data_IF_792357292585
#
_entry.id   IF_792357292585
#
_cell.length_a   1.000
_cell.length_b   1.000
_cell.length_c   1.000
_cell.angle_alpha   90.00
_cell.angle_beta   90.00
_cell.angle_gamma   90.00
#
_symmetry.space_group_name_H-M   'P 1'
#
loop_
_entity.id
_entity.type
_entity.pdbx_description
1 polymer ?
#
# COMPACT_ATOMS: atom_id res chain seq x y z
N UNK A 1 -10.44 -49.79 -3.77
CA UNK A 1 -10.77 -50.50 -5.22
C UNK A 1 -9.77 -49.57 -6.49
N UNK A 2 -9.91 -50.31 -7.25
CA UNK A 2 -9.05 -49.74 -8.71
C UNK A 2 -10.06 -49.19 -9.90
N UNK A 3 -10.77 -47.82 -9.15
CA UNK A 3 -11.58 -47.38 -10.34
C UNK A 3 -11.07 -46.57 -11.24
N UNK A 4 -10.72 -47.43 -12.01
CA UNK A 4 -10.35 -46.69 -13.43
C UNK A 4 -11.35 -46.96 -13.83
N UNK A 5 -12.57 -46.09 -13.51
CA UNK A 5 -13.22 -45.79 -14.57
C UNK A 5 -12.00 -44.89 -15.61
N UNK A 6 -12.69 -45.06 -16.94
CA UNK A 6 -12.12 -44.66 -18.06
C UNK A 6 -12.16 -43.55 -18.51
N UNK A 7 -11.25 -42.83 -18.13
CA UNK A 7 -11.89 -40.79 -18.27
C UNK A 7 -12.20 -40.92 -19.88
N UNK A 8 -13.36 -41.43 -19.62
CA UNK A 8 -14.23 -40.83 -21.26
C UNK A 8 -14.23 -39.50 -21.91
N UNK A 9 -12.71 -39.42 -22.21
CA UNK A 9 -12.71 -37.94 -23.09
C UNK A 9 -14.02 -37.79 -24.36
N UNK A 10 -14.96 -37.25 -24.09
CA UNK A 10 -15.80 -36.95 -25.55
C UNK A 10 -15.14 -36.62 -26.70
N UNK A 11 -15.08 -37.80 -27.79
CA UNK A 11 -14.53 -38.18 -28.76
C UNK A 11 -14.39 -36.39 -29.49
N UNK A 12 -13.50 -36.23 -30.19
CA UNK A 12 -13.80 -34.64 -31.21
C UNK A 12 -14.57 -35.09 -32.40
N UNK A 13 -16.19 -34.59 -32.30
CA UNK A 13 -17.13 -35.36 -33.21
C UNK A 13 -17.20 -33.64 -33.65
N UNK A 14 -16.67 -33.29 -35.18
CA UNK A 14 -16.95 -32.21 -35.81
C UNK A 14 -18.34 -32.21 -35.99
N UNK A 15 -19.15 -32.89 -36.10
CA UNK A 15 -20.78 -33.49 -36.60
C UNK A 15 -21.46 -32.71 -35.08
N UNK A 16 -21.08 -32.50 -33.69
CA UNK A 16 -21.58 -31.90 -32.73
C UNK A 16 -22.74 -31.40 -32.71
N UNK A 17 -22.60 -30.05 -33.97
CA UNK A 17 -23.62 -29.29 -33.68
C UNK A 17 -23.51 -29.35 -35.42
N UNK A 18 -24.72 -29.68 -36.37
CA UNK A 18 -25.07 -29.44 -37.28
C UNK A 18 -26.31 -28.34 -38.20
N UNK A 19 -25.64 -27.40 -38.91
CA UNK A 19 -26.74 -26.50 -39.58
C UNK A 19 -27.50 -27.12 -40.55
N UNK A 20 -28.54 -27.39 -40.46
CA UNK A 20 -29.25 -28.62 -41.78
C UNK A 20 -29.64 -27.70 -42.91
N UNK A 21 -30.28 -26.03 -42.15
CA UNK A 21 -30.91 -25.06 -43.01
C UNK A 21 -30.45 -23.82 -42.70
N UNK A 22 -30.02 -22.95 -42.97
CA UNK A 22 -29.89 -21.46 -43.14
C UNK A 22 -31.72 -20.86 -42.89
N UNK A 23 -31.41 -19.85 -41.82
CA UNK A 23 -32.89 -19.32 -41.78
C UNK A 23 -33.32 -18.44 -43.34
N UNK A 24 -34.40 -18.77 -43.99
CA UNK A 24 -35.19 -17.77 -45.26
C UNK A 24 -35.99 -17.14 -44.72
N UNK A 25 -35.08 -15.65 -44.92
CA UNK A 25 -36.31 -13.93 -44.22
C UNK A 25 -36.29 -13.79 -45.61
N UNK A 26 -37.72 -13.16 -45.65
CA UNK A 26 -38.34 -12.89 -46.58
C UNK A 26 -38.67 -11.14 -46.36
N UNK A 27 -38.77 -9.78 -46.72
CA UNK A 27 -39.26 -8.87 -46.30
C UNK A 27 -40.08 -7.90 -47.35
N UNK A 28 -40.49 -7.41 -46.60
CA UNK A 28 -41.58 -5.87 -47.76
C UNK A 28 -41.22 -4.49 -46.46
N UNK A 29 -40.09 -3.90 -46.74
CA UNK A 29 -39.83 -3.04 -45.78
C UNK A 29 -39.62 -1.41 -46.90
N UNK A 30 -39.59 -1.40 -47.54
CA UNK A 30 -39.20 -0.65 -48.94
C UNK A 30 -40.60 -0.24 -49.62
N UNK A 31 -41.77 -0.93 -49.21
CA UNK A 31 -42.93 -1.04 -49.45
C UNK A 31 -43.66 -0.27 -48.16
N UNK A 32 -43.10 -0.33 -47.34
CA UNK A 32 -43.71 0.09 -45.99
C UNK A 32 -42.72 1.63 -45.66
N UNK A 33 -41.56 1.56 -45.95
CA UNK A 33 -40.95 2.93 -45.72
C UNK A 33 -41.37 4.30 -47.30
N UNK A 34 -42.02 3.98 -48.05
CA UNK A 34 -42.45 4.30 -49.35
C UNK A 34 -43.70 5.29 -48.75
N UNK A 35 -44.59 4.70 -47.95
CA UNK A 35 -45.81 5.02 -46.92
C UNK A 35 -45.69 6.37 -46.23
N UNK A 36 -44.20 5.64 -45.01
CA UNK A 36 -44.00 6.12 -44.24
C UNK A 36 -43.21 7.88 -44.89
N UNK A 37 -42.41 7.85 -45.27
CA UNK A 37 -41.87 8.81 -46.01
C UNK A 37 -42.91 9.61 -46.88
N UNK A 38 -43.95 9.36 -47.95
CA UNK A 38 -45.43 9.92 -47.60
C UNK A 38 -46.24 10.65 -46.75
N UNK A 39 -45.85 9.78 -45.50
CA UNK A 39 -46.71 10.37 -43.99
C UNK A 39 -46.35 11.60 -43.38
N UNK A 40 -44.51 11.22 -43.14
CA UNK A 40 -43.88 12.29 -42.48
C UNK A 40 -43.75 13.65 -43.16
N UNK A 41 -43.69 13.37 -45.07
CA UNK A 41 -43.66 14.57 -45.67
C UNK A 41 -44.82 15.14 -45.82
N UNK A 42 -45.64 14.40 -45.77
CA UNK A 42 -47.42 15.16 -45.33
C UNK A 42 -47.61 16.57 -44.00
N UNK A 43 -46.84 15.56 -42.65
CA UNK A 43 -47.11 16.36 -41.49
C UNK A 43 -46.10 17.12 -41.97
N UNK A 44 -45.25 17.36 -41.91
CA UNK A 44 -43.89 18.38 -42.33
C UNK A 44 -44.81 19.61 -42.73
N UNK A 45 -46.34 19.54 -43.65
CA UNK A 45 -46.49 20.43 -44.27
C UNK A 45 -47.79 20.91 -43.84
N UNK A 46 -48.34 20.35 -42.55
CA UNK A 46 -49.82 20.74 -41.35
C UNK A 46 -49.05 21.59 -40.63
N UNK A 47 -49.96 23.57 -40.78
CA UNK A 47 -49.98 23.88 -39.96
C UNK A 47 -50.32 24.30 -38.91
N UNK A 48 -50.39 24.07 -37.57
CA UNK A 48 -51.03 23.83 -36.25
C UNK A 48 -52.13 25.54 -36.18
N UNK A 49 -53.42 24.73 -36.37
CA UNK A 49 -54.25 25.79 -35.90
C UNK A 49 -55.15 25.41 -34.07
N UNK A 50 -56.28 26.65 -33.69
CA UNK A 50 -56.40 25.69 -32.57
C UNK A 50 -57.83 24.81 -33.24
N UNK A 51 -58.72 24.95 -34.53
CA UNK A 51 -59.52 24.31 -34.56
C UNK A 51 -58.65 22.76 -35.44
N UNK A 52 -57.53 22.58 -36.01
CA UNK A 52 -57.10 21.81 -36.53
C UNK A 52 -56.31 20.23 -35.33
N UNK A 53 -56.10 21.52 -34.25
CA UNK A 53 -54.88 20.80 -33.13
C UNK A 53 -55.59 19.12 -32.88
N UNK A 54 -56.54 18.98 -32.64
CA UNK A 54 -57.00 17.79 -32.34
C UNK A 54 -57.06 16.65 -33.48
N UNK A 55 -57.14 17.20 -34.62
CA UNK A 55 -56.60 15.86 -36.07
C UNK A 55 -55.49 15.82 -35.78
N UNK A 56 -54.51 16.93 -35.65
CA UNK A 56 -52.66 16.61 -35.74
C UNK A 56 -52.49 15.66 -34.16
N UNK A 57 -53.63 16.26 -33.16
CA UNK A 57 -53.24 14.80 -32.07
C UNK A 57 -53.57 13.35 -32.97
N UNK A 58 -54.38 13.32 -33.32
CA UNK A 58 -54.55 11.95 -33.91
C UNK A 58 -54.02 11.45 -34.67
N UNK A 59 -53.30 12.00 -35.53
CA UNK A 59 -52.17 12.03 -36.44
C UNK A 59 -51.00 11.32 -35.73
N UNK A 60 -50.75 12.07 -34.98
CA UNK A 60 -49.16 11.59 -34.46
C UNK A 60 -49.31 10.88 -33.48
N UNK A 61 -50.61 10.31 -32.87
CA UNK A 61 -50.67 9.34 -32.13
C UNK A 61 -51.07 7.95 -32.72
N UNK A 62 -51.33 8.37 -34.59
CA UNK A 62 -51.62 6.83 -35.12
C UNK A 62 -49.67 6.83 -35.79
N UNK A 63 -49.10 7.92 -35.96
CA UNK A 63 -47.82 7.74 -36.20
C UNK A 63 -47.11 6.73 -35.50
N UNK A 64 -47.24 6.91 -34.26
CA UNK A 64 -46.43 6.68 -32.73
C UNK A 64 -46.98 5.02 -32.96
N UNK A 65 -48.04 4.81 -32.55
CA UNK A 65 -49.35 3.09 -33.07
C UNK A 65 -48.27 2.34 -34.19
N UNK A 66 -48.49 2.92 -35.19
CA UNK A 66 -47.75 2.70 -36.24
C UNK A 66 -45.93 1.92 -36.28
N UNK A 67 -45.39 2.99 -35.55
CA UNK A 67 -44.12 2.73 -35.04
C UNK A 67 -43.73 1.38 -34.42
N UNK A 68 -44.81 1.51 -33.19
CA UNK A 68 -44.61 0.16 -32.31
C UNK A 68 -45.15 -1.05 -32.82
N UNK A 69 -45.77 -0.64 -33.73
CA UNK A 69 -46.48 -2.28 -34.43
C UNK A 69 -44.97 -2.70 -35.34
N UNK A 70 -44.43 -1.71 -35.70
CA UNK A 70 -43.17 -2.59 -36.92
C UNK A 70 -42.58 -2.70 -35.79
N UNK A 71 -41.79 -1.99 -34.80
CA UNK A 71 -40.74 -2.68 -34.29
C UNK A 71 -41.03 -4.01 -33.27
N UNK A 72 -42.29 -4.19 -33.20
CA UNK A 72 -42.53 -5.65 -32.39
C UNK A 72 -43.07 -6.98 -33.77
N UNK A 73 -43.20 -6.07 -35.09
CA UNK A 73 -43.20 -7.37 -36.10
C UNK A 73 -41.91 -8.08 -35.95
N UNK A 74 -40.97 -6.26 -36.13
CA UNK A 74 -39.69 -6.77 -36.50
C UNK A 74 -38.61 -8.01 -35.28
N UNK A 75 -39.33 -7.37 -34.00
CA UNK A 75 -38.36 -8.26 -32.80
C UNK A 75 -39.20 -9.98 -33.19
N UNK A 76 -40.61 -9.49 -33.41
CA UNK A 76 -41.23 -11.20 -33.66
C UNK A 76 -40.72 -11.83 -34.42
N UNK A 77 -39.96 -11.35 -35.76
CA UNK A 77 -39.71 -11.81 -36.80
C UNK A 77 -37.86 -12.30 -36.44
N UNK A 78 -37.42 -11.64 -35.78
CA UNK A 78 -36.28 -12.15 -35.43
C UNK A 78 -36.27 -12.74 -34.29
N UNK A 79 -36.91 -12.99 -33.04
CA UNK A 79 -36.65 -13.84 -31.61
C UNK A 79 -37.31 -14.81 -32.46
N UNK A 80 -37.89 -15.52 -33.75
CA UNK A 80 -38.28 -16.69 -34.05
C UNK A 80 -36.73 -17.38 -34.68
N UNK A 81 -36.25 -16.80 -35.50
CA UNK A 81 -34.90 -17.07 -35.87
C UNK A 81 -33.80 -17.16 -34.56
N UNK A 82 -33.72 -16.62 -34.00
CA UNK A 82 -32.73 -16.47 -32.74
C UNK A 82 -33.25 -17.68 -31.83
N UNK A 83 -34.65 -17.73 -31.43
CA UNK A 83 -34.62 -19.03 -30.20
C UNK A 83 -34.26 -20.26 -30.54
N UNK A 84 -34.50 -21.00 -31.67
CA UNK A 84 -33.37 -22.16 -32.05
C UNK A 84 -31.98 -22.41 -31.74
N UNK A 85 -31.16 -21.11 -31.97
CA UNK A 85 -30.02 -20.93 -31.90
C UNK A 85 -29.50 -20.32 -29.98
N UNK A 86 -30.39 -20.06 -29.50
CA UNK A 86 -30.71 -19.80 -28.02
C UNK A 86 -30.70 -21.54 -27.57
N UNK A 87 -31.79 -21.90 -27.85
CA UNK A 87 -32.20 -23.54 -27.18
C UNK A 87 -30.71 -24.09 -27.12
N UNK A 88 -30.06 -24.25 -28.46
CA UNK A 88 -28.73 -25.19 -28.70
C UNK A 88 -27.66 -24.54 -27.95
N UNK A 89 -27.34 -22.80 -27.56
CA UNK A 89 -26.52 -22.08 -27.13
C UNK A 89 -26.81 -22.61 -25.50
N UNK A 90 -27.69 -23.11 -25.06
CA UNK A 90 -28.29 -22.97 -23.53
C UNK A 90 -28.06 -24.44 -23.08
N UNK A 91 -28.38 -25.45 -24.13
CA UNK A 91 -28.04 -27.05 -23.99
C UNK A 91 -26.09 -27.39 -23.60
N UNK A 92 -25.75 -26.25 -24.69
CA UNK A 92 -24.47 -26.33 -24.79
C UNK A 92 -23.61 -25.55 -23.62
N UNK A 93 -24.15 -24.80 -23.20
CA UNK A 93 -23.73 -24.16 -21.76
C UNK A 93 -23.70 -25.08 -20.53
N UNK A 94 -24.87 -26.10 -20.58
CA UNK A 94 -25.44 -26.42 -19.36
C UNK A 94 -23.94 -28.00 -19.87
N UNK A 95 -24.51 -28.64 -20.88
CA UNK A 95 -22.81 -29.51 -21.23
C UNK A 95 -21.75 -28.99 -20.02
N UNK A 96 -21.30 -27.71 -21.15
CA UNK A 96 -19.76 -27.84 -20.45
C UNK A 96 -19.90 -27.28 -19.10
N UNK A 97 -20.86 -26.67 -18.31
CA UNK A 97 -20.88 -26.36 -16.82
C UNK A 97 -20.80 -27.42 -16.35
N UNK A 98 -20.64 -28.67 -16.60
CA UNK A 98 -20.45 -29.37 -15.84
C UNK A 98 -19.14 -30.00 -15.72
N UNK A 99 -18.49 -29.79 -16.92
CA UNK A 99 -16.78 -30.20 -17.07
C UNK A 99 -16.16 -28.69 -15.77
N UNK A 100 -16.97 -27.30 -15.92
CA UNK A 100 -16.78 -26.07 -14.68
C UNK A 100 -16.67 -26.56 -13.40
N UNK A 101 -18.11 -27.34 -13.39
CA UNK A 101 -18.37 -27.63 -11.62
C UNK A 101 -17.35 -28.74 -11.41
N UNK A 102 -17.14 -29.76 -11.99
CA UNK A 102 -16.37 -31.04 -11.68
C UNK A 102 -14.74 -29.86 -11.69
N UNK A 103 -14.14 -29.13 -12.79
CA UNK A 103 -13.00 -29.30 -12.09
C UNK A 103 -12.99 -28.54 -11.36
N UNK A 104 -14.23 -27.24 -10.40
CA UNK A 104 -14.00 -26.36 -9.70
C UNK A 104 -14.07 -27.98 -7.65
N UNK A 105 -14.70 -28.74 -8.65
CA UNK A 105 -14.42 -29.51 -7.39
C UNK A 105 -13.58 -30.81 -7.32
N UNK A 106 -12.83 -30.98 -8.54
CA UNK A 106 -11.48 -31.88 -8.26
C UNK A 106 -10.35 -30.47 -8.11
N UNK A 107 -10.23 -29.11 -8.11
CA UNK A 107 -9.44 -28.46 -7.53
C UNK A 107 -9.48 -28.29 -6.00
N UNK A 108 -10.59 -28.11 -5.53
CA UNK A 108 -11.32 -27.77 -3.81
C UNK A 108 -10.76 -29.22 -3.73
N UNK A 109 -10.48 -30.33 -3.65
CA UNK A 109 -10.27 -31.82 -3.23
C UNK A 109 -8.89 -31.88 -3.65
N UNK A 110 -8.36 -31.49 -4.12
CA UNK A 110 -6.71 -31.01 -4.72
C UNK A 110 -6.18 -30.51 -3.59
N UNK A 111 -6.73 -29.05 -3.67
CA UNK A 111 -6.07 -27.85 -2.47
C UNK A 111 -6.18 -28.37 -1.29
N UNK A 112 -7.22 -28.82 -0.25
CA UNK A 112 -7.64 -29.55 0.68
C UNK A 112 -6.68 -30.74 1.09
N UNK A 113 -6.07 -31.69 -0.18
CA UNK A 113 -4.87 -32.32 0.21
C UNK A 113 -3.60 -32.20 0.40
N UNK A 114 -3.52 -31.20 -0.56
CA UNK A 114 -2.30 -30.34 -0.78
C UNK A 114 -2.05 -29.31 0.96
N UNK A 115 -2.98 -28.83 1.04
CA UNK A 115 -2.94 -28.06 2.78
C UNK A 115 -2.43 -28.85 3.47
N UNK A 116 -3.82 -29.65 3.68
CA UNK A 116 -3.20 -31.17 5.01
C UNK A 116 -1.77 -31.51 4.99
N UNK A 117 -1.28 -31.84 3.89
CA UNK A 117 0.46 -32.21 3.22
C UNK A 117 1.40 -31.29 3.95
N UNK A 118 0.87 -29.75 3.04
CA UNK A 118 1.78 -28.57 4.18
C UNK A 118 1.77 -28.53 5.47
N UNK A 119 0.69 -28.90 6.26
CA UNK A 119 0.44 -28.42 7.70
C UNK A 119 0.86 -29.66 8.37
N UNK A 120 1.30 -31.24 7.71
CA UNK A 120 1.46 -32.05 8.43
C UNK A 120 3.03 -32.24 8.29
N UNK A 121 3.82 -31.40 7.31
CA UNK A 121 5.24 -31.05 7.10
C UNK A 121 5.45 -30.27 8.01
N UNK A 122 4.57 -29.15 8.30
CA UNK A 122 4.84 -27.97 8.97
C UNK A 122 4.97 -28.40 10.67
N UNK A 123 3.87 -29.07 10.89
CA UNK A 123 4.00 -29.80 12.37
C UNK A 123 5.10 -30.69 12.68
N UNK A 124 5.67 -31.75 11.85
CA UNK A 124 6.98 -32.56 12.11
C UNK A 124 8.09 -31.47 11.65
N UNK A 125 8.39 -30.24 11.11
CA UNK A 125 9.33 -29.02 10.99
C UNK A 125 9.02 -28.72 12.62
N UNK A 126 7.94 -28.28 13.06
CA UNK A 126 7.93 -27.51 14.40
C UNK A 126 8.35 -28.56 15.52
N UNK A 127 7.37 -30.07 15.81
CA UNK A 127 8.16 -30.62 16.81
C UNK A 127 9.60 -30.66 16.67
N UNK A 128 10.19 -31.13 15.68
CA UNK A 128 11.57 -31.11 15.29
C UNK A 128 12.65 -29.44 16.01
N UNK A 129 12.11 -28.42 15.79
CA UNK A 129 12.42 -27.29 16.31
C UNK A 129 12.12 -27.42 17.65
N UNK A 130 11.02 -27.60 18.12
CA UNK A 130 11.11 -27.50 19.65
C UNK A 130 11.56 -28.41 20.36
N UNK A 131 12.33 -29.82 19.88
CA UNK A 131 12.85 -30.93 20.08
C UNK A 131 14.29 -29.88 20.35
N UNK A 132 14.69 -29.71 19.32
CA UNK A 132 16.39 -28.60 19.01
C UNK A 132 16.45 -27.37 20.22
N UNK A 133 15.29 -26.45 20.24
CA UNK A 133 15.21 -25.36 21.27
C UNK A 133 15.35 -25.59 22.81
N UNK A 134 14.45 -26.97 23.39
CA UNK A 134 14.85 -27.69 24.02
C UNK A 134 16.20 -28.34 24.67
N UNK A 135 16.54 -28.69 23.73
CA UNK A 135 18.16 -29.50 23.84
C UNK A 135 19.21 -28.78 23.62
N UNK A 136 19.19 -27.48 23.53
CA UNK A 136 20.08 -26.08 23.81
C UNK A 136 19.73 -25.59 24.78
N UNK A 137 18.35 -25.35 25.32
CA UNK A 137 17.70 -24.49 26.43
C UNK A 137 17.67 -23.15 26.41
N UNK A 138 16.82 -23.04 24.85
CA UNK A 138 16.81 -21.53 23.97
C UNK A 138 14.79 -21.47 24.87
N UNK A 139 14.82 -19.85 25.27
CA UNK A 139 13.26 -20.26 25.63
C UNK A 139 12.67 -19.11 24.44
N UNK A 140 13.80 -18.10 23.69
CA UNK A 140 13.51 -16.85 23.74
C UNK A 140 12.96 -16.91 22.21
N UNK A 141 12.90 -17.84 20.91
CA UNK A 141 12.78 -18.23 19.81
C UNK A 141 11.75 -18.88 19.64
N UNK A 142 10.72 -18.03 18.68
CA UNK A 142 9.58 -18.98 17.96
C UNK A 142 9.60 -19.59 16.53
N UNK A 143 9.01 -20.36 16.37
CA UNK A 143 9.10 -21.35 15.02
C UNK A 143 8.60 -20.48 13.57
N UNK A 144 7.93 -19.21 14.12
CA UNK A 144 7.40 -18.36 13.48
C UNK A 144 8.54 -17.42 12.92
N UNK A 145 9.30 -17.21 13.49
CA UNK A 145 11.15 -16.45 13.64
C UNK A 145 11.55 -17.11 12.54
N UNK A 146 11.76 -17.64 12.01
CA UNK A 146 12.36 -18.72 11.44
C UNK A 146 12.63 -18.27 10.23
N UNK A 147 11.28 -18.06 9.85
CA UNK A 147 10.55 -17.50 8.51
C UNK A 147 10.98 -18.40 7.36
N UNK A 148 10.01 -19.84 7.68
CA UNK A 148 10.80 -21.12 6.79
C UNK A 148 9.39 -20.81 5.44
N UNK A 149 9.57 -21.02 4.44
CA UNK A 149 8.85 -21.13 3.09
C UNK A 149 8.55 -22.81 3.05
N UNK A 150 7.83 -23.29 3.90
CA UNK A 150 6.92 -24.51 3.85
C UNK A 150 6.15 -24.90 2.63
N UNK A 151 6.68 -25.33 1.51
CA UNK A 151 5.89 -26.06 0.39
C UNK A 151 5.83 -27.18 0.51
N UNK A 152 5.54 -28.06 -0.38
CA UNK A 152 5.05 -29.01 -1.16
C UNK A 152 6.66 -29.72 -1.42
N UNK A 153 6.98 -28.67 -2.59
CA UNK A 153 8.27 -28.86 -3.46
C UNK A 153 9.47 -28.88 -2.57
N UNK A 154 9.53 -28.39 -1.62
CA UNK A 154 10.63 -28.39 -0.46
C UNK A 154 10.59 -29.59 0.49
N UNK A 155 11.91 -30.41 0.36
CA UNK A 155 11.70 -31.96 1.18
C UNK A 155 12.09 -31.25 2.52
N UNK A 156 11.25 -32.21 3.74
CA UNK A 156 11.01 -32.24 4.91
C UNK A 156 12.48 -31.95 5.65
N UNK A 157 13.79 -32.84 5.36
CA UNK A 157 14.91 -32.48 5.47
C UNK A 157 15.50 -31.17 5.23
N UNK A 158 15.09 -30.99 4.33
CA UNK A 158 16.09 -29.71 3.82
C UNK A 158 15.42 -28.51 5.15
N UNK A 159 14.17 -28.71 5.33
CA UNK A 159 13.44 -27.56 5.89
C UNK A 159 14.12 -27.61 7.90
N UNK A 160 13.98 -29.33 8.06
CA UNK A 160 14.96 -29.75 9.15
C UNK A 160 16.40 -28.95 9.39
N UNK A 161 17.00 -29.54 8.42
CA UNK A 161 18.68 -28.80 7.84
C UNK A 161 18.24 -27.29 8.61
N UNK A 162 17.38 -26.54 7.49
CA UNK A 162 17.40 -25.04 7.73
C UNK A 162 17.32 -24.34 9.26
N UNK A 163 16.15 -25.34 9.82
CA UNK A 163 15.71 -25.35 11.66
C UNK A 163 16.83 -25.45 12.71
N UNK A 164 18.05 -26.42 12.22
CA UNK A 164 19.03 -26.77 12.63
C UNK A 164 20.06 -25.68 12.43
N UNK A 165 20.61 -25.27 11.13
CA UNK A 165 21.64 -24.00 10.89
C UNK A 165 20.93 -22.61 11.64
N UNK A 166 19.97 -22.31 12.09
CA UNK A 166 19.35 -21.77 12.78
C UNK A 166 19.39 -21.56 14.49
N UNK A 167 19.01 -22.70 14.73
CA UNK A 167 19.23 -22.66 16.28
C UNK A 167 20.55 -23.32 16.73
N UNK A 168 21.68 -23.78 15.69
CA UNK A 168 22.90 -23.85 16.25
C UNK A 168 23.91 -22.74 16.00
N UNK A 169 23.08 -21.66 14.56
CA UNK A 169 23.58 -20.23 14.98
C UNK A 169 23.40 -19.46 16.48
N UNK A 170 21.95 -19.35 16.60
CA UNK A 170 21.59 -19.03 17.95
C UNK A 170 22.53 -19.47 19.06
N UNK A 171 23.06 -20.80 18.92
CA UNK A 171 23.68 -21.53 20.68
C UNK A 171 24.82 -21.09 20.36
N UNK A 172 25.85 -21.14 19.19
CA UNK A 172 26.76 -20.39 19.08
C UNK A 172 27.08 -18.73 19.57
N UNK A 173 26.33 -17.80 19.03
CA UNK A 173 25.78 -16.65 18.87
C UNK A 173 25.54 -16.53 21.00
N UNK A 174 24.77 -17.42 21.85
CA UNK A 174 24.50 -17.51 23.11
C UNK A 174 26.02 -18.08 23.65
N UNK A 175 26.70 -18.61 23.11
CA UNK A 175 28.04 -18.54 24.21
C UNK A 175 29.19 -17.53 23.52
N UNK A 176 28.80 -16.87 22.68
CA UNK A 176 30.09 -15.65 22.11
C UNK A 176 29.70 -14.91 23.06
N UNK A 177 28.12 -14.64 23.55
CA UNK A 177 27.37 -13.01 24.52
C UNK A 177 28.14 -13.74 25.66
N UNK A 178 28.15 -14.43 26.51
CA UNK A 178 28.49 -15.58 27.78
C UNK A 178 29.99 -15.22 28.47
N UNK A 179 30.74 -14.88 27.64
CA UNK A 179 32.01 -14.11 26.88
C UNK A 179 32.31 -12.76 27.38
N UNK A 180 31.35 -12.04 26.89
CA UNK A 180 31.72 -10.57 27.15
C UNK A 180 31.14 -9.75 28.62
N UNK A 181 32.08 -8.62 28.94
CA UNK A 181 31.71 -8.20 30.16
C UNK A 181 30.43 -7.67 30.23
N UNK A 182 29.94 -6.61 29.42
CA UNK A 182 28.40 -6.51 29.52
C UNK A 182 26.99 -7.56 28.92
N UNK A 183 27.55 -9.02 29.17
CA UNK A 183 26.66 -9.95 28.78
C UNK A 183 25.20 -9.81 28.92
N UNK A 184 24.35 -9.54 30.22
CA UNK A 184 23.10 -9.54 30.28
C UNK A 184 22.46 -8.34 29.40
N UNK A 185 23.05 -6.80 29.44
CA UNK A 185 22.57 -6.22 28.45
C UNK A 185 22.85 -5.99 27.00
N UNK A 186 23.85 -7.20 26.33
CA UNK A 186 24.01 -7.54 25.39
C UNK A 186 23.07 -8.31 24.56
N UNK A 187 22.68 -9.50 26.10
CA UNK A 187 21.30 -10.48 25.50
C UNK A 187 20.24 -10.15 25.32
N UNK A 188 19.97 -8.68 26.26
CA UNK A 188 18.51 -8.16 25.71
C UNK A 188 18.33 -7.33 24.75
N UNK A 189 19.36 -6.87 24.23
CA UNK A 189 19.46 -6.51 22.76
C UNK A 189 19.47 -7.66 21.60
N UNK A 190 19.87 -8.56 21.79
CA UNK A 190 20.61 -9.80 21.27
C UNK A 190 19.02 -10.49 20.78
N UNK A 191 18.18 -10.78 21.76
CA UNK A 191 16.73 -11.37 22.07
C UNK A 191 15.42 -10.78 20.98
N UNK A 192 16.16 -9.47 20.82
CA UNK A 192 15.29 -8.27 19.38
C UNK A 192 15.66 -8.86 17.95
N UNK A 193 16.48 -9.04 17.59
CA UNK A 193 16.95 -9.30 16.47
C UNK A 193 17.79 -10.43 15.66
N UNK A 194 18.17 -11.33 16.63
CA UNK A 194 19.32 -12.71 16.88
C UNK A 194 20.59 -11.85 15.95
N UNK A 195 21.16 -11.24 16.43
CA UNK A 195 22.43 -10.47 16.19
C UNK A 195 23.50 -9.95 16.81
N UNK A 196 24.33 -10.60 17.15
CA UNK A 196 25.50 -10.60 18.29
C UNK A 196 26.22 -9.31 18.29
N UNK A 197 27.02 -8.98 16.90
CA UNK A 197 27.36 -7.97 16.40
C UNK A 197 27.25 -6.82 16.85
N UNK A 198 25.65 -6.55 16.31
CA UNK A 198 24.94 -5.57 16.34
C UNK A 198 24.37 -5.05 17.86
N UNK A 199 23.87 -6.47 18.80
CA UNK A 199 23.83 -5.66 20.08
C UNK A 199 25.27 -5.67 20.58
N UNK A 200 26.26 -6.47 20.15
CA UNK A 200 27.68 -5.80 21.41
C UNK A 200 27.75 -4.45 20.84
N UNK A 201 27.65 -4.17 19.37
CA UNK A 201 28.09 -2.57 19.33
C UNK A 201 27.35 -1.82 19.62
N UNK A 202 25.73 -1.55 19.52
CA UNK A 202 24.42 -1.06 20.55
C UNK A 202 24.88 -0.81 21.75
N UNK A 203 25.32 -1.69 22.81
CA UNK A 203 25.67 -1.65 23.76
C UNK A 203 26.94 -0.91 24.25
N UNK A 204 28.08 -1.36 23.79
CA UNK A 204 29.66 -0.23 23.69
C UNK A 204 29.24 1.42 22.96
N UNK A 205 28.29 1.60 22.23
CA UNK A 205 28.33 2.72 22.21
C UNK A 205 27.09 3.52 22.82
N UNK A 206 26.38 2.53 23.69
CA UNK A 206 25.24 2.99 25.06
C UNK A 206 26.35 3.77 25.78
N UNK A 207 27.16 2.30 26.37
CA UNK A 207 28.37 2.96 27.41
C UNK A 207 29.07 4.03 27.47
N UNK A 208 29.68 4.17 26.35
CA UNK A 208 30.40 4.80 25.46
C UNK A 208 30.00 6.43 25.88
N UNK A 209 28.29 6.45 25.19
CA UNK A 209 28.26 7.91 25.42
C UNK A 209 27.50 8.14 26.86
N UNK A 210 27.23 7.21 27.25
CA UNK A 210 26.82 7.69 29.16
C UNK A 210 28.57 7.75 30.21
N UNK A 211 29.82 7.13 29.81
CA UNK A 211 30.82 7.54 30.28
C UNK A 211 31.21 9.14 29.61
N UNK A 212 31.04 9.50 28.73
CA UNK A 212 31.12 11.06 28.26
C UNK A 212 30.59 11.86 28.39
N UNK A 213 28.76 12.03 28.79
CA UNK A 213 28.10 12.62 29.48
C UNK A 213 28.67 12.83 31.09
N UNK A 214 29.10 11.53 31.73
CA UNK A 214 29.37 11.88 33.18
C UNK A 214 30.36 12.64 32.74
N UNK A 215 31.45 12.41 32.36
CA UNK A 215 33.01 13.61 31.97
C UNK A 215 32.36 14.49 32.10
N UNK A 216 31.45 15.08 30.74
CA UNK A 216 31.10 16.59 30.88
C UNK A 216 30.70 16.89 31.89
N UNK A 217 29.42 16.24 32.68
CA UNK A 217 29.23 16.97 33.87
C UNK A 217 30.22 17.09 35.16
N UNK A 218 31.52 16.08 34.95
CA UNK A 218 32.75 16.49 35.71
C UNK A 218 33.24 17.89 35.63
N UNK A 219 33.70 17.51 34.56
CA UNK A 219 34.11 19.30 33.80
C UNK A 219 33.78 20.23 34.08
N UNK A 220 32.36 20.10 33.94
CA UNK A 220 31.28 21.41 34.30
C UNK A 220 31.37 21.56 35.31
N UNK A 221 31.47 20.89 36.42
CA UNK A 221 31.82 21.45 38.00
C UNK A 221 32.41 21.81 38.46
N UNK A 222 33.69 21.30 37.76
CA UNK A 222 34.85 21.33 38.06
C UNK A 222 35.29 23.14 37.87
N UNK A 223 35.05 23.44 36.26
CA UNK A 223 34.90 24.62 35.60
C UNK A 223 34.17 25.59 36.54
N UNK A 224 32.77 25.16 37.14
CA UNK A 224 31.92 25.54 38.05
C UNK A 224 32.53 26.30 39.46
N UNK A 225 33.20 24.97 40.17
CA UNK A 225 34.05 25.00 41.51
C UNK A 225 35.34 26.32 40.93
N UNK A 226 36.52 26.45 39.93
CA UNK A 226 37.28 27.31 39.26
C UNK A 226 36.75 28.80 39.47
N UNK A 227 35.81 28.82 38.90
CA UNK A 227 34.99 30.00 38.57
C UNK A 227 34.14 30.73 39.66
N UNK A 228 34.05 29.71 40.88
CA UNK A 228 33.35 30.16 42.48
C UNK A 228 34.37 30.35 43.35
N UNK A 229 35.59 29.89 43.00
CA UNK A 229 37.05 30.05 43.81
C UNK A 229 37.60 31.10 43.29
N UNK A 230 37.52 31.56 42.02
CA UNK A 230 37.94 33.17 41.29
C UNK A 230 36.98 34.03 41.91
N UNK A 231 35.88 34.03 41.86
CA UNK A 231 35.28 35.17 42.14
C UNK A 231 35.04 35.02 43.68
N UNK A 232 35.30 34.48 44.66
CA UNK A 232 35.42 34.52 46.06
C UNK A 232 37.22 35.41 45.89
N UNK A 233 38.08 35.10 45.84
CA UNK A 233 39.50 35.95 45.27
C UNK A 233 39.17 37.06 45.18
N UNK A 234 38.49 37.37 44.10
CA UNK A 234 38.27 38.49 43.74
C UNK A 234 37.37 39.74 44.76
N UNK A 235 36.23 38.88 45.25
CA UNK A 235 35.24 40.00 45.88
C UNK A 235 36.16 39.48 47.40
N UNK A 236 37.16 38.66 47.68
CA UNK A 236 38.22 39.29 49.43
C UNK A 236 39.35 40.05 49.08
N UNK A 237 39.53 40.39 48.01
CA UNK A 237 40.68 41.39 46.99
C UNK A 237 40.02 42.52 47.33
N UNK A 238 38.91 42.77 46.56
CA UNK A 238 38.11 43.89 46.69
C UNK A 238 37.31 44.40 48.10
N UNK A 239 36.99 43.24 48.97
CA UNK A 239 37.04 43.91 50.14
C UNK A 239 38.02 44.19 51.44
N UNK A 240 39.32 43.87 51.03
CA UNK A 240 40.73 43.91 51.37
C UNK A 240 41.07 45.70 50.90
N UNK A 241 41.11 46.31 49.66
CA UNK A 241 41.31 47.27 48.47
C UNK A 241 40.06 48.04 49.40
N UNK A 242 38.63 47.96 49.96
CA UNK A 242 37.70 48.91 50.21
C UNK A 242 37.75 48.96 51.54
N UNK A 243 38.80 48.27 52.64
CA UNK A 243 39.29 48.67 54.12
C UNK A 243 40.52 49.35 53.69
N UNK A 244 41.38 49.31 52.97
CA UNK A 244 42.68 50.18 52.66
C UNK A 244 41.90 51.72 52.11
N UNK A 245 40.65 51.66 51.55
CA UNK A 245 39.64 52.59 51.22
C UNK A 245 39.07 53.61 52.33
N UNK A 246 39.06 53.26 53.89
CA UNK A 246 38.94 53.28 54.71
C UNK A 246 39.64 54.68 55.75
N UNK A 247 40.30 55.01 55.39
CA UNK A 247 41.54 55.48 55.76
C UNK A 247 41.96 56.63 55.32
N UNK A 248 41.30 57.06 54.46
CA UNK A 248 42.18 58.15 53.67
C UNK A 248 40.97 59.45 52.63
N UNK A 249 39.96 60.43 53.90
CA UNK A 249 39.35 60.57 53.06
C UNK A 249 39.52 62.10 52.40
N UNK A 250 38.90 62.50 51.68
CA UNK A 250 38.53 63.93 51.21
C UNK A 250 39.84 64.37 49.49
N UNK A 251 39.03 64.54 48.34
CA UNK A 251 38.70 65.56 48.34
C UNK A 251 39.11 66.56 47.63
N UNK A 252 38.81 67.65 46.02
CA UNK A 252 37.39 67.29 45.60
C UNK A 252 37.29 66.57 44.11
N UNK A 253 37.17 66.75 43.12
CA UNK A 253 36.86 68.39 42.56
C UNK A 253 35.75 68.29 41.41
N UNK A 254 35.05 69.17 41.12
CA UNK A 254 33.90 69.12 39.89
C UNK A 254 34.20 69.56 38.93
N UNK A 255 33.54 69.51 38.02
CA UNK A 255 32.61 69.89 37.00
C UNK A 255 31.54 69.41 36.12
N UNK A 256 29.72 70.03 36.02
CA UNK A 256 28.77 69.25 35.79
C UNK A 256 28.50 70.23 34.61
N UNK A 257 27.51 69.77 33.89
CA UNK A 257 26.13 70.34 33.44
C UNK A 257 25.42 69.30 32.84
N UNK A 258 24.09 68.16 33.47
CA UNK A 258 22.79 68.24 32.64
C UNK A 258 22.71 67.56 31.40
N UNK A 259 22.17 66.23 31.41
CA UNK A 259 21.03 65.32 31.89
C UNK A 259 19.96 65.90 30.32
N UNK A 260 18.84 65.23 29.80
CA UNK A 260 18.49 63.95 30.00
C UNK A 260 17.86 63.09 28.97
N UNK A 261 17.91 61.68 28.98
CA UNK A 261 16.16 61.05 28.71
C UNK A 261 15.86 60.43 27.29
N UNK A 262 16.15 59.37 27.08
CA UNK A 262 15.38 58.40 26.38
C UNK A 262 15.87 58.57 24.89
N UNK A 263 16.17 57.61 24.21
CA UNK A 263 14.35 57.18 22.96
C UNK A 263 15.07 55.78 22.54
N UNK A 264 13.60 55.14 22.45
CA UNK A 264 13.45 53.99 21.78
C UNK A 264 14.19 52.96 21.21
N UNK A 265 14.16 51.71 21.15
CA UNK A 265 14.42 51.08 20.01
C UNK A 265 13.37 50.50 18.75
N UNK A 266 13.70 50.83 17.88
CA UNK A 266 12.70 50.55 16.57
C UNK A 266 13.33 50.32 15.23
N UNK A 267 12.79 48.51 15.10
CA UNK A 267 12.79 48.27 13.94
C UNK A 267 12.78 48.78 12.57
N UNK A 268 13.86 48.47 12.02
CA UNK A 268 13.98 48.92 10.41
C UNK A 268 15.05 47.53 9.74
N UNK A 269 15.25 46.65 8.78
CA UNK A 269 15.47 45.71 8.18
C UNK A 269 16.55 45.50 7.30
N UNK A 270 17.53 43.94 7.36
CA UNK A 270 18.80 44.01 6.78
C UNK A 270 18.50 43.74 5.51
N UNK A 271 19.42 44.21 4.68
CA UNK A 271 19.72 43.89 3.15
C UNK A 271 21.14 43.69 2.25
N UNK A 272 21.43 42.40 2.35
CA UNK A 272 22.33 41.72 0.93
C UNK A 272 23.67 41.91 1.86
N UNK A 273 24.48 40.90 2.04
CA UNK A 273 25.99 40.45 1.63
C UNK A 273 25.40 38.81 0.99
N UNK A 274 25.97 38.89 -0.11
CA UNK A 274 26.14 37.99 -1.13
C UNK A 274 28.12 37.83 -1.53
N UNK A 275 28.47 36.51 -1.80
CA UNK A 275 28.09 35.00 -1.68
C UNK A 275 29.15 34.59 -0.87
N UNK A 276 28.95 33.05 -0.17
CA UNK A 276 30.10 32.27 -0.36
C UNK A 276 29.77 31.06 -0.48
N UNK A 277 30.09 30.00 -1.13
CA UNK A 277 29.99 28.80 -1.95
C UNK A 277 29.51 27.69 -0.97
N UNK A 278 28.27 27.12 -1.53
CA UNK A 278 28.09 26.00 -0.72
C UNK A 278 27.30 24.77 -1.68
N UNK A 279 27.27 23.38 -1.65
CA UNK A 279 27.00 22.14 -2.33
C UNK A 279 25.66 22.18 -2.43
N UNK A 280 24.73 22.09 -3.54
CA UNK A 280 23.87 21.65 -3.88
C UNK A 280 23.28 20.13 -4.01
N UNK A 281 22.45 20.10 -2.85
CA UNK A 281 22.29 18.74 -1.83
C UNK A 281 20.50 18.31 -3.08
N UNK A 282 20.26 17.55 -3.86
CA UNK A 282 19.18 17.60 -4.22
C UNK A 282 17.94 17.41 -3.25
N UNK A 283 16.89 17.84 -3.64
CA UNK A 283 15.47 18.34 -2.73
C UNK A 283 14.92 17.12 -2.61
N UNK A 284 14.65 16.00 -2.45
CA UNK A 284 14.04 15.06 -2.33
C UNK A 284 12.21 15.07 -2.70
N UNK A 285 11.52 15.18 -3.55
CA UNK A 285 10.00 15.47 -3.49
C UNK A 285 9.44 14.21 -2.96
N UNK A 286 8.75 14.51 -1.95
CA UNK A 286 7.92 13.73 -0.92
C UNK A 286 6.69 13.08 -1.61
N UNK A 287 6.91 11.64 -2.16
CA UNK A 287 5.70 11.10 -2.78
C UNK A 287 4.71 10.72 -1.49
N UNK A 288 3.36 11.27 -1.43
CA UNK A 288 1.87 10.55 -1.19
C UNK A 288 1.68 9.52 -1.81
N UNK A 289 1.06 9.07 -0.65
CA UNK A 289 0.19 7.76 -1.81
C UNK A 289 -1.02 8.25 -0.84
N UNK A 290 -2.28 7.84 -1.63
CA UNK A 290 -4.15 8.19 -1.11
C UNK A 290 -4.44 7.39 -2.12
N UNK A 291 -5.97 6.22 -1.78
CA UNK A 291 -6.49 5.36 -2.05
C UNK A 291 -7.93 5.70 -2.09
N UNK A 292 -8.68 5.32 -3.59
CA UNK A 292 -9.85 6.02 -3.28
C UNK A 292 -10.56 5.23 -4.76
N UNK A 293 -11.72 4.99 -4.74
CA UNK A 293 -12.83 4.21 -5.25
C UNK A 293 -13.32 5.09 -6.96
N UNK A 294 -13.21 4.76 -8.14
CA UNK A 294 -13.66 4.98 -9.62
C UNK A 294 -14.79 4.49 -9.64
N UNK A 295 -15.83 5.12 -9.68
CA UNK A 295 -17.09 4.36 -10.89
C UNK A 295 -16.95 4.97 -12.03
N UNK A 296 -16.77 4.37 -13.13
CA UNK A 296 -16.70 5.00 -14.63
C UNK A 296 -16.82 4.04 -15.87
N UNK A 297 -17.13 4.45 -17.01
CA UNK A 297 -16.95 3.65 -18.05
C UNK A 297 -16.01 3.12 -18.51
N UNK A 298 -15.50 1.71 -19.36
CA UNK A 298 -14.53 1.59 -19.84
C UNK A 298 -13.36 2.75 -20.58
N UNK A 299 -14.17 3.61 -21.11
CA UNK A 299 -13.42 4.71 -22.11
C UNK A 299 -13.14 5.26 -20.95
N UNK A 300 -13.63 6.16 -20.39
CA UNK A 300 -13.02 6.73 -19.19
C UNK A 300 -11.83 6.58 -18.50
N UNK A 301 -11.91 4.92 -18.29
CA UNK A 301 -10.36 4.46 -17.54
C UNK A 301 -9.36 4.32 -18.52
N UNK A 302 -9.86 4.26 -19.59
CA UNK A 302 -8.15 4.31 -20.62
C UNK A 302 -8.05 6.49 -20.89
N UNK A 303 -9.09 7.10 -20.94
CA UNK A 303 -8.42 8.24 -20.41
C UNK A 303 -7.98 8.61 -19.26
N UNK A 304 -8.47 8.31 -18.35
CA UNK A 304 -8.27 8.51 -16.48
C UNK A 304 -6.11 7.62 -16.83
N UNK A 305 -6.08 6.44 -17.45
CA UNK A 305 -5.21 5.84 -17.34
C UNK A 305 -4.07 6.39 -18.61
N UNK A 306 -4.50 6.91 -19.58
CA UNK A 306 -3.46 8.04 -20.36
C UNK A 306 -2.80 9.64 -19.76
N UNK A 307 -3.96 9.79 -19.12
CA UNK A 307 -4.06 11.28 -18.43
C UNK A 307 -2.90 10.65 -16.80
N UNK A 308 -3.06 9.94 -16.15
CA UNK A 308 -1.90 9.72 -15.01
C UNK A 308 -0.56 9.34 -15.60
N UNK A 309 -0.36 8.78 -16.81
CA UNK A 309 0.95 8.57 -17.72
C UNK A 309 1.78 9.78 -18.62
N UNK A 310 0.58 10.18 -19.11
CA UNK A 310 1.15 11.58 -19.43
C UNK A 310 1.84 12.92 -17.98
N UNK A 311 0.86 12.78 -17.06
CA UNK A 311 1.30 13.53 -15.88
C UNK A 311 2.71 12.44 -14.81
N UNK A 312 3.04 11.72 -15.21
CA UNK A 312 3.78 10.61 -14.40
C UNK A 312 3.47 10.43 -13.44
N UNK A 313 2.28 10.43 -13.01
CA UNK A 313 1.65 9.85 -12.24
C UNK A 313 1.16 8.22 -11.70
N UNK A 314 2.47 7.83 -10.83
CA UNK A 314 2.59 6.03 -10.23
C UNK A 314 0.72 5.74 -10.02
N UNK A 315 0.45 4.63 -10.32
CA UNK A 315 -0.88 3.98 -10.05
C UNK A 315 -0.80 2.46 -9.81
N UNK A 316 -1.51 1.80 -9.02
CA UNK A 316 -1.49 0.83 -8.97
C UNK A 316 -2.69 -0.07 -9.89
N UNK A 317 -2.86 -1.47 -9.92
CA UNK A 317 -3.96 -2.29 -10.09
C UNK A 317 -4.86 -2.82 -9.33
#
# INVERSE_FOLDING_TARGET
MNDKEEMIIVKDNPNLIVINQLPVISEQLDMVKAEIQRRTAFADTVTVSEENRQEIKKMRAAMNAEKSRLDDVYKTAIEKVIAPIQAVQDKYKDCVGLYTKANSQLKAKIDVIEDGLKLAKENSVKEYFEELVTAKNIDFISFEQLGLKITLSVSEKKLKEQVNNIVERVATDLKAIDIQEDKEEILVEYKKHLNVSEAVSTVAARHKAIQAEKERKIKQEEQRAKQKAAARAVAEAARQQAQVQSESDNEETVQAVKEPVQTKEQLAPPQVFKPTEAEIKPQEEKIFMSQFKVYATLQQFRELTEFMKRKGIRYGK
#
